data_IF_856273247363
#
_entry.id   IF_856273247363
#
_cell.length_a   1.000
_cell.length_b   1.000
_cell.length_c   1.000
_cell.angle_alpha   90.00
_cell.angle_beta   90.00
_cell.angle_gamma   90.00
#
_symmetry.space_group_name_H-M   'P 1'
#
loop_
_entity.id
_entity.type
_entity.pdbx_description
1 polymer ?
#
# COMPACT_ATOMS: atom_id res chain seq x y z
N UNK A 1 8.44 -31.85 28.06
CA UNK A 1 7.92 -32.53 26.60
C UNK A 1 6.69 -32.25 25.92
N UNK A 2 5.78 -32.88 26.73
CA UNK A 2 4.74 -32.95 26.00
C UNK A 2 3.75 -31.26 26.74
N UNK A 3 3.98 -31.12 27.77
CA UNK A 3 3.43 -29.58 28.22
C UNK A 3 4.21 -28.57 27.91
N UNK A 4 5.55 -28.64 27.48
CA UNK A 4 6.59 -27.56 27.07
C UNK A 4 5.42 -26.75 25.19
N UNK A 5 5.97 -28.17 24.75
CA UNK A 5 4.98 -28.09 23.48
C UNK A 5 3.67 -27.18 23.55
N UNK A 6 2.94 -28.25 24.53
CA UNK A 6 1.27 -27.30 24.23
C UNK A 6 1.36 -26.03 24.91
N UNK A 7 2.72 -25.75 26.13
CA UNK A 7 2.87 -24.41 26.08
C UNK A 7 3.10 -23.33 25.11
N UNK A 8 4.07 -23.71 24.51
CA UNK A 8 4.89 -22.78 23.09
C UNK A 8 3.40 -23.06 22.24
N UNK A 9 2.53 -23.62 21.88
CA UNK A 9 1.09 -23.43 20.84
C UNK A 9 0.02 -22.48 21.68
N UNK A 10 -0.08 -22.46 22.45
CA UNK A 10 -0.58 -21.34 23.31
C UNK A 10 -0.18 -20.12 23.37
N UNK A 11 1.59 -19.92 23.29
CA UNK A 11 1.90 -19.01 23.23
C UNK A 11 1.38 -17.99 21.80
N UNK A 12 1.74 -19.04 20.88
CA UNK A 12 1.68 -18.89 19.55
C UNK A 12 0.35 -18.34 19.00
N UNK A 13 -0.42 -18.94 19.50
CA UNK A 13 -2.10 -18.57 19.46
C UNK A 13 -2.58 -17.51 20.24
N UNK A 14 -1.60 -17.13 21.20
CA UNK A 14 -2.23 -15.86 21.37
C UNK A 14 -1.40 -14.48 20.65
N UNK A 15 -0.11 -14.71 20.47
CA UNK A 15 0.32 -13.60 19.47
C UNK A 15 -0.21 -13.07 18.66
N UNK A 16 -0.91 -14.70 17.59
CA UNK A 16 -1.75 -14.52 16.05
C UNK A 16 -3.12 -13.25 16.79
N UNK A 17 -3.45 -13.41 18.17
CA UNK A 17 -4.83 -13.14 18.37
C UNK A 17 -4.45 -11.77 18.33
N UNK A 18 -3.24 -11.54 19.23
CA UNK A 18 -2.77 -10.15 19.38
C UNK A 18 -2.37 -8.98 18.06
N UNK A 19 -1.73 -9.78 17.08
CA UNK A 19 -0.98 -9.62 15.83
C UNK A 19 -2.64 -9.14 14.91
N UNK A 20 -3.88 -9.93 15.18
CA UNK A 20 -4.66 -9.93 14.39
C UNK A 20 -5.80 -8.20 14.99
N UNK A 21 -5.73 -7.93 16.34
CA UNK A 21 -6.25 -6.98 17.16
C UNK A 21 -5.40 -5.76 16.31
N UNK A 22 -3.99 -5.88 16.48
CA UNK A 22 -3.18 -4.33 15.81
C UNK A 22 -3.70 -4.67 14.29
N UNK A 23 -3.92 -5.33 13.56
CA UNK A 23 -4.09 -5.23 12.19
C UNK A 23 -5.69 -4.73 11.92
N UNK A 24 -6.48 -4.72 12.79
CA UNK A 24 -7.81 -4.41 12.50
C UNK A 24 -7.71 -2.82 13.27
N UNK A 25 -6.83 -2.68 14.09
CA UNK A 25 -6.49 -1.37 14.52
C UNK A 25 -6.11 -0.19 13.34
N UNK A 26 -4.84 -1.06 12.80
CA UNK A 26 -4.39 -0.56 11.28
C UNK A 26 -5.30 0.07 10.49
N UNK A 27 -6.12 -1.05 10.15
CA UNK A 27 -7.22 -1.16 8.91
C UNK A 27 -8.26 0.58 9.11
N UNK A 28 -8.46 0.55 10.20
CA UNK A 28 -9.64 1.50 10.91
C UNK A 28 -8.78 2.86 11.54
N UNK A 29 -7.89 3.29 11.58
CA UNK A 29 -7.01 4.40 11.77
C UNK A 29 -7.53 5.54 11.47
N UNK A 30 -8.37 6.61 11.95
CA UNK A 30 -8.76 7.68 11.91
C UNK A 30 -7.49 9.30 12.54
N UNK A 31 -6.63 8.94 11.66
CA UNK A 31 -5.99 9.97 11.62
C UNK A 31 -4.91 9.73 12.42
N UNK A 32 -4.71 8.75 13.29
CA UNK A 32 -3.47 8.95 14.48
C UNK A 32 -2.05 8.87 14.73
N UNK A 33 -1.41 9.13 15.47
CA UNK A 33 -0.20 9.74 15.45
C UNK A 33 0.89 8.17 14.82
N UNK A 34 1.45 8.82 13.69
CA UNK A 34 2.57 7.77 13.18
C UNK A 34 3.33 6.86 14.04
N UNK A 35 3.92 7.66 14.94
CA UNK A 35 4.82 6.62 15.58
C UNK A 35 4.35 5.11 16.19
N UNK A 36 2.81 5.71 17.12
CA UNK A 36 1.96 4.46 17.69
C UNK A 36 1.75 3.31 16.36
N UNK A 37 1.34 3.98 15.51
CA UNK A 37 1.06 2.95 14.26
C UNK A 37 2.28 2.27 13.64
N UNK A 38 3.77 2.63 13.46
CA UNK A 38 4.60 2.32 13.41
C UNK A 38 5.58 1.02 14.17
N UNK A 39 4.97 1.45 15.65
CA UNK A 39 5.27 0.60 16.48
C UNK A 39 4.24 -0.99 16.20
N UNK A 40 3.23 -0.75 16.15
CA UNK A 40 2.18 -2.05 15.87
C UNK A 40 2.45 -2.74 14.42
N UNK A 41 3.13 -2.07 13.66
CA UNK A 41 3.01 -2.34 12.30
C UNK A 41 4.55 -3.43 12.35
N UNK A 42 5.75 -2.84 13.42
CA UNK A 42 6.61 -3.44 13.29
C UNK A 42 6.63 -4.68 15.07
N UNK A 43 5.39 -4.17 15.71
CA UNK A 43 5.48 -5.89 16.26
C UNK A 43 4.96 -6.85 15.57
N UNK A 44 3.93 -6.79 14.81
CA UNK A 44 3.14 -7.35 13.62
C UNK A 44 4.35 -8.22 12.96
N UNK A 45 5.09 -7.67 12.40
CA UNK A 45 6.02 -7.88 11.24
C UNK A 45 7.25 -8.95 12.13
N UNK A 46 7.83 -8.69 13.44
CA UNK A 46 8.89 -8.85 13.98
C UNK A 46 8.14 -10.39 14.63
N UNK A 47 6.35 -10.66 14.78
CA UNK A 47 5.62 -11.29 15.31
C UNK A 47 5.79 -12.72 13.93
N UNK A 48 5.57 -11.83 13.03
CA UNK A 48 5.62 -12.72 11.43
C UNK A 48 7.14 -13.86 11.46
N UNK A 49 7.79 -12.79 11.53
CA UNK A 49 9.55 -12.77 11.15
C UNK A 49 9.91 -14.24 11.87
N UNK A 50 8.91 -14.35 13.05
CA UNK A 50 9.74 -15.19 14.52
C UNK A 50 8.75 -16.43 14.96
N UNK A 51 7.21 -16.42 13.92
CA UNK A 51 6.99 -17.56 14.01
C UNK A 51 5.67 -17.30 12.50
N UNK A 52 6.65 -17.29 11.91
CA UNK A 52 6.01 -17.25 10.21
C UNK A 52 5.06 -18.23 10.29
N UNK A 53 4.69 -19.54 10.42
CA UNK A 53 4.22 -20.62 10.28
C UNK A 53 2.95 -21.30 11.34
N UNK A 54 2.95 -19.99 12.19
CA UNK A 54 2.03 -19.79 13.45
C UNK A 54 0.63 -18.98 12.34
N UNK A 55 1.22 -18.04 11.43
CA UNK A 55 -0.19 -17.46 10.42
C UNK A 55 -0.27 -17.52 9.57
N UNK A 56 -1.65 -17.46 8.75
CA UNK A 56 -1.95 -18.02 7.72
C UNK A 56 -1.59 -16.36 6.82
N UNK A 57 -1.02 -17.52 5.12
CA UNK A 57 -0.23 -16.88 4.52
C UNK A 57 -1.23 -15.56 3.80
N UNK A 58 -2.67 -15.74 4.51
CA UNK A 58 -3.87 -14.77 3.71
C UNK A 58 -3.91 -13.48 4.85
N UNK A 59 -3.83 -13.54 6.28
CA UNK A 59 -3.15 -12.53 7.09
C UNK A 59 -2.12 -11.73 6.76
N UNK A 60 -0.84 -12.83 6.32
CA UNK A 60 0.34 -11.71 6.02
C UNK A 60 0.18 -10.78 5.14
N UNK A 61 -0.11 -11.04 3.95
CA UNK A 61 -0.33 -10.57 2.50
C UNK A 61 -1.26 -9.56 2.87
N UNK A 62 -2.29 -9.18 3.88
CA UNK A 62 -3.62 -8.37 3.89
C UNK A 62 -2.61 -7.25 4.75
N UNK A 63 -1.69 -7.91 6.08
CA UNK A 63 -0.69 -7.05 6.84
C UNK A 63 -0.16 -6.26 5.73
N UNK A 64 0.76 -6.67 4.93
CA UNK A 64 1.72 -6.32 3.94
C UNK A 64 1.05 -5.01 3.27
N UNK A 65 -0.15 -5.28 2.67
CA UNK A 65 -1.07 -4.07 2.18
C UNK A 65 -1.68 -3.13 2.73
N UNK A 66 -1.63 -3.17 4.21
CA UNK A 66 -2.34 -2.05 5.32
C UNK A 66 -0.99 -1.41 5.77
N UNK A 67 0.25 -1.97 5.61
CA UNK A 67 1.69 -1.18 6.33
C UNK A 67 1.65 -0.68 4.96
N UNK A 68 1.68 -1.02 3.56
CA UNK A 68 2.23 -0.64 2.69
C UNK A 68 1.34 0.50 2.48
N UNK A 69 -0.17 0.55 2.88
CA UNK A 69 -0.98 1.96 2.34
C UNK A 69 -0.42 2.77 3.38
N UNK A 70 -0.30 2.52 4.93
CA UNK A 70 0.27 3.66 5.73
C UNK A 70 1.61 4.23 5.87
N UNK A 71 2.25 3.79 5.29
CA UNK A 71 3.55 4.47 5.04
C UNK A 71 3.61 4.81 3.61
N UNK A 72 2.30 4.56 2.43
CA UNK A 72 2.39 5.96 1.88
C UNK A 72 1.69 6.88 1.69
N UNK A 73 0.61 6.83 2.87
CA UNK A 73 -0.32 7.90 2.98
C UNK A 73 0.78 8.77 4.17
N UNK A 74 1.76 8.40 4.75
CA UNK A 74 2.95 8.96 5.11
C UNK A 74 3.89 9.65 4.65
N UNK A 75 4.24 9.15 3.87
CA UNK A 75 5.12 9.98 2.83
C UNK A 75 6.95 9.22 2.73
N UNK A 76 6.89 7.90 3.20
CA UNK A 76 7.76 7.15 3.30
C UNK A 76 7.80 5.84 2.80
N UNK A 77 8.01 6.77 1.49
CA UNK A 77 8.17 5.72 0.04
C UNK A 77 8.95 4.72 -0.34
N UNK A 78 9.90 4.62 0.74
CA UNK A 78 10.71 3.61 0.70
C UNK A 78 10.43 2.66 1.75
N UNK A 79 9.84 2.34 2.68
CA UNK A 79 9.13 1.44 3.32
C UNK A 79 7.90 1.62 2.85
N UNK A 80 6.75 2.00 2.30
CA UNK A 80 6.06 1.20 1.32
C UNK A 80 6.51 0.50 0.43
N UNK A 81 7.53 1.11 -0.54
CA UNK A 81 8.09 0.12 -1.46
C UNK A 81 8.48 -1.14 -1.02
N UNK A 82 9.21 -1.70 0.28
CA UNK A 82 9.48 -2.70 1.35
C UNK A 82 8.16 -3.85 0.81
N UNK A 83 7.57 -3.33 1.42
CA UNK A 83 5.66 -3.65 1.76
C UNK A 83 5.37 -4.47 0.59
N UNK A 84 4.94 -3.38 -0.28
CA UNK A 84 4.77 -3.64 -2.02
C UNK A 84 5.18 -4.46 -2.46
N UNK A 85 6.98 -4.77 -2.00
CA UNK A 85 7.75 -5.81 -2.97
C UNK A 85 7.22 -6.96 -2.07
N UNK A 86 7.03 -7.56 -0.78
CA UNK A 86 6.41 -8.56 -0.12
C UNK A 86 5.53 -9.00 -1.12
N UNK A 87 4.37 -7.97 -0.99
CA UNK A 87 2.66 -8.68 -1.78
C UNK A 87 3.29 -9.21 -3.17
N UNK A 88 4.10 -8.07 -4.18
CA UNK A 88 3.76 -8.01 -5.30
C UNK A 88 4.52 -9.83 -5.58
N UNK A 89 5.75 -10.39 -5.24
CA UNK A 89 6.82 -11.10 -5.13
C UNK A 89 5.93 -12.31 -4.08
N UNK A 90 4.90 -12.26 -3.78
CA UNK A 90 4.44 -13.42 -2.97
C UNK A 90 3.10 -14.50 -4.09
N UNK A 91 3.76 -15.72 -3.06
CA UNK A 91 3.12 -17.01 -3.74
C UNK A 91 1.48 -16.94 -4.17
N UNK A 92 0.89 -16.53 -2.87
CA UNK A 92 -0.38 -16.22 -3.06
C UNK A 92 -0.99 -15.03 -3.87
N UNK A 93 0.02 -14.13 -4.31
CA UNK A 93 -0.55 -13.01 -4.42
C UNK A 93 -1.44 -13.20 -5.83
N UNK A 94 -1.68 -14.45 -6.96
CA UNK A 94 -2.81 -14.85 -8.06
C UNK A 94 -3.94 -14.78 -7.59
N UNK A 95 -3.92 -15.70 -6.14
CA UNK A 95 -5.35 -16.15 -5.49
C UNK A 95 -5.81 -14.79 -4.81
N UNK A 96 -5.06 -13.80 -4.66
CA UNK A 96 -5.52 -12.45 -3.53
C UNK A 96 -5.49 -11.23 -5.02
N UNK A 97 -5.97 -11.65 -6.26
CA UNK A 97 -5.95 -10.61 -6.88
C UNK A 97 -6.16 -9.11 -7.03
N UNK A 98 -7.36 -9.03 -6.22
CA UNK A 98 -7.83 -7.62 -5.72
C UNK A 98 -6.78 -6.71 -4.77
N UNK A 99 -6.02 -7.60 -4.22
CA UNK A 99 -5.02 -6.88 -3.51
C UNK A 99 -3.53 -6.65 -4.40
N UNK A 100 -3.17 -7.84 -5.31
CA UNK A 100 -1.96 -7.90 -6.05
C UNK A 100 -2.49 -6.57 -6.96
N UNK A 101 -3.51 -6.34 -7.68
CA UNK A 101 -3.79 -5.06 -8.31
C UNK A 101 -3.84 -3.76 -7.49
N UNK A 102 -4.66 -3.63 -6.64
CA UNK A 102 -4.21 -2.20 -5.90
C UNK A 102 -2.65 -2.63 -5.49
N UNK A 103 -2.22 -3.26 -5.39
CA UNK A 103 -0.41 -2.62 -4.67
C UNK A 103 0.29 -2.74 -6.13
N UNK A 104 0.04 -2.88 -7.19
CA UNK A 104 0.69 -2.55 -8.87
C UNK A 104 0.31 -1.73 -9.24
N UNK A 105 -1.04 -0.70 -8.61
CA UNK A 105 -1.83 0.66 -8.47
C UNK A 105 -0.87 1.50 -7.97
N UNK A 106 -0.73 1.11 -6.68
CA UNK A 106 0.17 1.64 -5.30
C UNK A 106 1.61 2.30 -5.54
N UNK A 107 1.97 1.12 -6.29
CA UNK A 107 3.65 0.74 -6.87
C UNK A 107 3.78 1.77 -7.51
N UNK A 108 2.80 2.17 -8.84
CA UNK A 108 2.91 3.38 -9.17
C UNK A 108 3.38 5.10 -8.92
N UNK A 109 2.59 4.79 -7.61
CA UNK A 109 2.94 6.07 -6.90
C UNK A 109 3.98 6.16 -6.11
N UNK A 110 4.07 4.80 -5.63
CA UNK A 110 5.26 4.85 -4.84
C UNK A 110 6.85 5.33 -5.63
N UNK A 111 6.79 4.85 -6.62
CA UNK A 111 7.86 4.86 -7.36
C UNK A 111 7.80 6.07 -8.15
N UNK A 112 6.69 6.98 -8.32
CA UNK A 112 6.68 8.27 -9.01
C UNK A 112 7.37 8.82 -7.76
N UNK A 113 6.60 8.94 -6.55
CA UNK A 113 7.11 9.61 -5.34
C UNK A 113 8.55 9.30 -4.93
N UNK A 114 9.56 8.54 -5.44
CA UNK A 114 10.55 8.00 -5.34
C UNK A 114 11.29 8.69 -6.71
N UNK A 115 10.44 9.36 -7.41
CA UNK A 115 11.20 10.06 -8.84
C UNK A 115 11.63 9.10 -9.67
N UNK A 116 11.55 7.91 -9.67
CA UNK A 116 11.59 6.82 -10.57
C UNK A 116 10.98 7.06 -11.98
N UNK A 117 10.92 7.84 -12.74
CA UNK A 117 10.47 8.27 -13.69
C UNK A 117 9.99 6.63 -14.96
N UNK A 118 11.82 6.81 -15.20
CA UNK A 118 12.33 5.50 -16.14
C UNK A 118 11.57 4.30 -15.96
N UNK A 119 11.55 4.07 -14.54
CA UNK A 119 11.16 2.62 -14.22
C UNK A 119 9.66 2.69 -14.23
N UNK A 120 9.38 3.75 -13.99
CA UNK A 120 7.61 3.88 -13.61
C UNK A 120 6.56 3.48 -14.88
N UNK A 121 7.52 4.00 -16.57
CA UNK A 121 6.91 4.07 -17.68
C UNK A 121 6.63 2.46 -17.86
N UNK A 122 7.64 1.80 -17.59
CA UNK A 122 7.36 0.23 -17.62
C UNK A 122 6.95 -0.29 -16.58
N UNK A 123 6.53 0.22 -15.42
CA UNK A 123 5.39 -0.40 -14.22
C UNK A 123 4.34 -0.09 -14.63
N UNK A 124 3.90 0.87 -15.65
CA UNK A 124 2.41 1.26 -16.08
C UNK A 124 2.03 0.66 -17.06
N UNK A 125 2.71 -0.51 -17.84
CA UNK A 125 2.60 -1.32 -19.07
C UNK A 125 1.98 -2.76 -18.43
N UNK A 126 2.86 -2.97 -17.07
CA UNK A 126 2.68 -4.14 -16.60
C UNK A 126 1.89 -4.16 -15.59
N UNK A 127 1.46 -3.14 -14.87
CA UNK A 127 0.29 -2.88 -14.05
C UNK A 127 -1.40 -3.18 -14.93
N UNK A 128 -1.56 -1.79 -15.87
CA UNK A 128 -2.40 -2.22 -17.31
C UNK A 128 -2.85 -3.49 -17.76
N UNK A 129 -1.67 -4.44 -17.79
CA UNK A 129 -1.88 -5.51 -18.27
C UNK A 129 -2.33 -6.85 -17.39
N UNK A 130 -1.83 -6.52 -15.74
CA UNK A 130 -2.24 -7.06 -14.85
C UNK A 130 -4.02 -7.31 -14.10
N UNK A 131 -3.86 -5.69 -14.27
CA UNK A 131 -5.85 -5.20 -14.10
C UNK A 131 -6.37 -5.81 -15.23
N UNK A 132 -5.95 -5.61 -16.57
CA UNK A 132 -7.13 -6.21 -17.50
C UNK A 132 -7.11 -8.04 -17.53
N UNK A 133 -5.80 -8.38 -16.91
CA UNK A 133 -6.22 -10.14 -17.04
C UNK A 133 -7.34 -10.35 -15.36
N UNK A 134 -7.74 -9.10 -14.78
CA UNK A 134 -8.40 -9.99 -13.91
C UNK A 134 -10.40 -9.48 -14.15
N UNK A 135 -10.08 -8.51 -15.02
CA UNK A 135 -11.73 -7.90 -15.01
C UNK A 135 -11.48 -6.45 -16.10
N UNK A 136 -12.02 -5.65 -16.22
CA UNK A 136 -12.52 -4.60 -16.79
C UNK A 136 -11.66 -3.49 -15.84
N UNK A 137 -10.70 -2.79 -16.71
CA UNK A 137 -9.76 -2.12 -15.48
C UNK A 137 -11.35 -0.80 -15.30
N UNK A 138 -11.07 -0.43 -13.71
CA UNK A 138 -12.22 0.38 -13.54
C UNK A 138 -12.27 2.07 -13.84
N UNK A 139 -13.04 3.08 -13.65
CA UNK A 139 -12.41 4.41 -13.80
C UNK A 139 -11.80 4.47 -12.75
N UNK A 140 -11.93 4.50 -11.87
CA UNK A 140 -10.66 5.24 -10.77
C UNK A 140 -9.41 4.74 -10.95
N UNK A 141 -9.49 3.23 -11.11
CA UNK A 141 -7.50 3.36 -11.78
C UNK A 141 -7.23 3.63 -12.81
N UNK A 142 -8.39 3.74 -14.16
CA UNK A 142 -7.84 4.56 -15.42
C UNK A 142 -7.41 6.31 -14.98
N UNK A 143 -7.81 6.34 -14.32
CA UNK A 143 -8.10 7.92 -13.71
C UNK A 143 -6.72 8.47 -12.94
N UNK A 144 -6.31 6.75 -12.12
CA UNK A 144 -5.00 7.11 -11.30
C UNK A 144 -3.89 7.13 -12.49
N UNK A 145 -4.01 5.85 -13.17
CA UNK A 145 -2.91 5.80 -14.33
C UNK A 145 -2.63 6.85 -15.79
N UNK A 146 -3.79 7.76 -15.88
CA UNK A 146 -3.87 8.68 -16.66
C UNK A 146 -3.12 10.23 -16.07
N UNK A 147 -3.12 10.27 -14.53
CA UNK A 147 -2.62 11.51 -14.14
C UNK A 147 -0.97 10.93 -13.77
N UNK A 148 -0.61 9.99 -13.60
CA UNK A 148 0.93 9.40 -13.83
C UNK A 148 1.16 9.52 -14.91
N UNK A 149 0.83 8.84 -16.07
CA UNK A 149 1.10 9.31 -17.25
C UNK A 149 1.47 10.62 -17.74
N UNK A 150 0.78 11.69 -17.50
CA UNK A 150 1.14 13.08 -17.51
C UNK A 150 2.02 13.28 -16.48
N UNK A 151 2.35 12.89 -15.01
CA UNK A 151 3.17 13.57 -14.00
C UNK A 151 4.61 13.73 -14.73
N UNK A 152 4.40 12.00 -15.35
CA UNK A 152 6.05 11.66 -16.07
C UNK A 152 6.68 12.13 -17.19
N UNK A 153 5.62 12.54 -18.09
CA UNK A 153 5.60 13.38 -18.71
C UNK A 153 6.04 14.96 -19.08
N UNK A 154 5.66 15.28 -17.36
CA UNK A 154 6.34 16.86 -17.24
C UNK A 154 7.43 16.62 -17.44
N UNK A 155 8.03 18.12 -18.08
CA UNK A 155 9.33 18.94 -17.39
C UNK A 155 9.47 19.98 -17.35
N UNK A 156 8.65 20.68 -16.82
CA UNK A 156 8.47 21.75 -15.98
C UNK A 156 7.44 21.60 -14.59
N UNK A 157 8.41 22.07 -13.44
CA UNK A 157 7.54 22.29 -12.56
C UNK A 157 6.50 22.37 -12.63
N UNK A 158 6.38 23.51 -12.57
CA UNK A 158 4.86 24.52 -12.42
C UNK A 158 3.95 23.54 -13.12
N UNK A 159 3.65 22.51 -14.33
CA UNK A 159 2.58 21.93 -15.05
C UNK A 159 2.78 21.05 -14.40
N UNK A 160 3.73 20.77 -13.32
CA UNK A 160 3.80 18.82 -12.59
C UNK A 160 2.91 19.35 -11.58
N UNK A 161 3.05 20.57 -10.65
CA UNK A 161 2.09 21.42 -9.76
C UNK A 161 0.77 21.52 -10.22
N UNK A 162 0.31 21.81 -11.38
CA UNK A 162 -1.03 22.01 -11.72
C UNK A 162 -1.60 20.49 -11.97
N UNK A 163 -0.78 19.75 -12.45
CA UNK A 163 -1.45 18.30 -12.69
C UNK A 163 -1.93 17.62 -11.46
N UNK A 164 -0.72 18.00 -10.54
CA UNK A 164 -1.02 17.31 -8.41
C UNK A 164 -2.11 17.95 -8.21
N UNK A 165 -2.18 19.38 -8.36
CA UNK A 165 -3.88 19.60 -8.12
C UNK A 165 -5.14 19.49 -8.47
N UNK A 166 -4.95 19.12 -9.76
CA UNK A 166 -5.82 18.32 -10.91
C UNK A 166 -5.97 17.39 -10.14
N UNK A 167 -5.01 16.37 -9.84
CA UNK A 167 -4.98 14.89 -9.24
C UNK A 167 -5.88 14.99 -8.06
N UNK A 168 -5.65 15.69 -7.38
CA UNK A 168 -6.06 15.86 -5.44
C UNK A 168 -7.58 16.12 -5.57
N UNK A 169 -8.20 16.96 -6.58
CA UNK A 169 -9.85 17.21 -6.82
C UNK A 169 -10.41 16.38 -7.64
N UNK A 170 -10.13 15.26 -8.12
CA UNK A 170 -11.07 14.33 -9.30
C UNK A 170 -11.44 13.71 -8.48
N UNK A 171 -13.27 13.72 -8.37
CA UNK A 171 -13.84 13.53 -7.45
C UNK A 171 -14.22 11.91 -7.62
N UNK A 172 -14.10 11.28 -9.32
CA UNK A 172 -14.12 10.01 -9.72
C UNK A 172 -13.37 9.60 -8.75
N UNK A 173 -12.23 9.73 -8.34
CA UNK A 173 -11.08 8.73 -7.22
C UNK A 173 -12.10 9.23 -5.57
N UNK A 174 -12.32 10.45 -5.39
CA UNK A 174 -12.67 10.95 -3.97
C UNK A 174 -13.78 9.73 -3.97
N UNK A 175 -14.55 9.77 -4.48
CA UNK A 175 -16.44 8.91 -4.03
C UNK A 175 -16.06 7.53 -4.24
N UNK A 176 -15.44 6.95 -3.94
CA UNK A 176 -15.25 5.80 -4.59
C UNK A 176 -14.35 4.64 -3.26
N UNK A 177 -14.45 3.24 -3.58
CA UNK A 177 -14.01 2.74 -2.37
C UNK A 177 -12.62 2.26 -2.71
N UNK A 178 -11.97 3.01 -3.50
CA UNK A 178 -10.07 3.46 -3.38
C UNK A 178 -9.89 4.00 -2.63
N UNK A 179 -10.62 5.23 -2.36
CA UNK A 179 -10.79 6.59 -1.38
C UNK A 179 -10.77 6.10 -0.14
N UNK A 180 -11.24 5.14 -0.03
CA UNK A 180 -11.78 4.16 1.62
C UNK A 180 -10.67 3.75 2.07
N UNK A 181 -10.07 3.45 1.06
CA UNK A 181 -8.32 2.69 1.61
C UNK A 181 -7.40 3.31 2.05
N UNK A 182 -6.92 4.25 0.66
CA UNK A 182 -6.03 5.60 0.54
C UNK A 182 -6.56 6.83 0.13
N UNK A 183 -6.16 7.88 1.44
CA UNK A 183 -6.67 9.44 0.94
C UNK A 183 -5.49 9.68 0.03
N UNK A 184 -6.19 9.18 -0.74
CA UNK A 184 -5.71 10.37 -2.42
C UNK A 184 -5.14 11.77 -2.36
N UNK A 185 -6.60 12.63 -1.63
CA UNK A 185 -6.72 14.13 -1.69
C UNK A 185 -5.44 14.38 -0.44
N UNK A 186 -5.31 13.92 0.40
CA UNK A 186 -3.96 14.45 1.77
C UNK A 186 -3.05 13.68 1.65
N UNK A 187 -3.02 12.84 0.77
CA UNK A 187 -1.37 12.32 0.27
C UNK A 187 -1.19 13.23 -0.86
N UNK A 188 -2.19 13.67 -1.64
CA UNK A 188 -1.42 14.52 -2.24
C UNK A 188 -1.13 15.95 -2.31
N UNK A 189 -1.90 16.33 -1.00
CA UNK A 189 -1.28 17.98 -0.14
C UNK A 189 -0.47 17.58 0.08
N UNK A 190 0.50 16.71 0.80
CA UNK A 190 1.58 16.13 1.43
C UNK A 190 2.73 16.48 0.49
N UNK A 191 2.02 15.71 -0.76
CA UNK A 191 3.52 15.43 -1.88
C UNK A 191 3.64 16.57 -2.46
N UNK A 192 2.38 18.06 -2.51
CA UNK A 192 2.99 19.00 -3.18
C UNK A 192 3.47 20.13 -2.19
N UNK A 193 3.20 19.47 -0.61
CA UNK A 193 4.11 21.02 0.15
C UNK A 193 5.50 20.64 0.05
N UNK A 194 6.05 19.46 0.35
CA UNK A 194 7.16 18.99 0.11
C UNK A 194 7.69 19.73 -0.90
N UNK A 195 7.26 19.35 -2.37
CA UNK A 195 7.31 20.12 -3.38
C UNK A 195 7.79 21.41 -3.57
N UNK A 196 7.59 22.36 -3.16
CA UNK A 196 7.38 23.70 -2.40
C UNK A 196 8.26 24.44 -1.55
N UNK A 197 8.81 23.26 -0.63
CA UNK A 197 10.15 23.73 -0.01
C UNK A 197 11.23 23.39 -0.68
#
# INVERSE_FOLDING_TARGET
>A
LQSEVYGSKINEAKIFFECNKELEYLKNRKSEEPAEIKEKIMFIKGAIEKHEKSFFKDFILEFYFWAMIYFLEFDEAENALKFCNLILNNEIKNSRTEISNLAGLFNLLIHYRLGNKNLLIYLIKSTEYNLKKTGEISIPEKTIIFYLKKLIKSRNHQRELMLLKKFKEEEIILDKRINQIFDFKKWTERFILLKLK
#
